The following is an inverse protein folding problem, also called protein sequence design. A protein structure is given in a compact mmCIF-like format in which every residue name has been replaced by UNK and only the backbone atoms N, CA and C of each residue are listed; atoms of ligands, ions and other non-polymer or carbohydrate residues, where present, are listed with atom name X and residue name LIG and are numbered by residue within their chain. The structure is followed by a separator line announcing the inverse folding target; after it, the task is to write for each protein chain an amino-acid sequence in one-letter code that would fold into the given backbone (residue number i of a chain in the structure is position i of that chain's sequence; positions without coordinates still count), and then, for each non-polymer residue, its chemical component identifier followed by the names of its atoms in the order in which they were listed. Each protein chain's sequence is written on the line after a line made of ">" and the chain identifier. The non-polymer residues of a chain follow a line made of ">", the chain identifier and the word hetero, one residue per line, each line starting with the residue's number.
data_IF_489385087276
#
_entry.id   IF_489385087276
#
_cell.length_a   1.000
_cell.length_b   1.000
_cell.length_c   1.000
_cell.angle_alpha   90.00
_cell.angle_beta   90.00
_cell.angle_gamma   90.00
#
_symmetry.space_group_name_H-M   'P 1'
#
loop_
_entity.id
_entity.type
_entity.pdbx_description
1 polymer ?
#
# COMPACT_ATOMS: atom_id res chain seq x y z
N UNK A 1 22.85 31.80 12.21
CA UNK A 1 22.92 31.13 11.50
C UNK A 1 22.26 29.62 11.87
N UNK A 2 21.24 29.18 11.15
CA UNK A 2 20.21 27.78 11.73
C UNK A 2 18.92 28.41 11.35
N UNK A 3 18.06 28.35 10.10
CA UNK A 3 16.88 28.67 10.34
C UNK A 3 16.88 27.17 9.73
N UNK A 4 16.95 25.75 10.52
CA UNK A 4 16.28 24.79 9.80
C UNK A 4 14.76 24.73 9.75
N UNK A 5 14.81 24.89 8.42
CA UNK A 5 13.32 24.85 7.67
C UNK A 5 12.14 24.22 8.09
N UNK A 6 11.03 24.55 8.70
CA UNK A 6 10.07 24.12 9.10
C UNK A 6 9.02 23.54 7.33
N UNK A 7 9.42 23.80 6.56
CA UNK A 7 9.44 23.66 4.88
C UNK A 7 9.84 22.60 4.71
N UNK A 8 11.16 22.06 5.09
CA UNK A 8 11.72 20.86 4.67
C UNK A 8 11.10 19.95 5.61
N UNK A 9 10.99 19.93 7.38
CA UNK A 9 10.26 18.80 8.00
C UNK A 9 8.68 18.58 7.38
N UNK A 10 7.96 19.45 7.12
CA UNK A 10 6.84 19.47 6.33
C UNK A 10 7.21 18.98 4.93
N UNK A 11 7.67 18.96 4.31
CA UNK A 11 8.14 18.21 3.15
C UNK A 11 8.44 16.70 3.09
N UNK A 12 9.50 16.34 4.22
CA UNK A 12 9.35 15.03 4.59
C UNK A 12 8.36 14.02 5.20
N UNK A 13 7.09 14.79 5.53
CA UNK A 13 6.43 14.35 6.73
C UNK A 13 5.10 14.22 4.84
N UNK A 14 5.24 14.67 4.71
CA UNK A 14 4.58 14.63 2.90
C UNK A 14 4.86 13.56 1.96
N UNK A 15 6.21 12.85 2.18
CA UNK A 15 6.57 12.22 1.36
C UNK A 15 6.36 10.43 1.56
N UNK A 16 6.02 10.49 2.86
CA UNK A 16 5.46 9.04 3.61
C UNK A 16 4.46 9.14 4.16
N UNK A 17 3.27 9.79 3.75
CA UNK A 17 1.92 9.13 4.21
C UNK A 17 0.84 8.04 3.53
N UNK A 18 1.44 6.75 4.84
CA UNK A 18 1.06 6.08 4.57
C UNK A 18 -0.43 5.79 5.19
N UNK A 19 -1.43 5.81 3.80
CA UNK A 19 -2.90 5.57 4.32
C UNK A 19 -3.20 4.30 4.68
N UNK A 20 -3.02 3.84 5.37
CA UNK A 20 -3.73 2.49 6.23
C UNK A 20 -5.15 2.60 6.34
N UNK A 21 -6.07 1.58 5.03
CA UNK A 21 -7.52 1.51 4.50
C UNK A 21 -7.74 0.47 4.80
N UNK A 22 -7.98 0.09 6.68
CA UNK A 22 -8.08 -0.69 7.06
C UNK A 22 -10.08 -0.50 7.54
N UNK A 23 -10.71 -0.41 6.61
CA UNK A 23 -12.06 -0.25 7.03
C UNK A 23 -12.60 -1.82 7.28
N UNK A 24 -12.78 -2.22 8.29
CA UNK A 24 -13.11 -3.42 8.76
C UNK A 24 -14.08 -4.02 7.53
N UNK A 25 -13.73 -5.99 7.33
CA UNK A 25 -14.93 -6.64 6.80
C UNK A 25 -15.03 -6.24 5.13
N UNK A 26 -14.33 -6.28 4.05
CA UNK A 26 -14.74 -5.57 3.10
C UNK A 26 -14.22 -4.13 3.19
N UNK A 27 -13.38 -3.40 3.01
CA UNK A 27 -13.69 -1.74 2.71
C UNK A 27 -14.67 -1.22 2.24
N UNK A 28 -16.03 -0.74 2.86
CA UNK A 28 -16.71 0.11 2.24
C UNK A 28 -16.56 0.64 1.25
N UNK A 29 -17.50 1.00 0.18
CA UNK A 29 -17.27 2.29 -0.55
C UNK A 29 -17.13 3.69 0.02
N UNK A 30 -16.32 4.41 -0.09
CA UNK A 30 -15.89 5.54 1.02
C UNK A 30 -15.70 6.93 -0.42
N UNK A 31 -16.97 7.39 -0.94
CA UNK A 31 -16.37 8.26 -1.71
C UNK A 31 -15.31 9.97 -1.31
N UNK A 32 -15.69 9.86 -0.21
CA UNK A 32 -14.62 10.99 0.49
C UNK A 32 -13.68 10.38 1.08
N UNK A 33 -13.07 8.96 0.79
CA UNK A 33 -11.98 8.67 0.86
C UNK A 33 -10.82 8.50 -0.03
N UNK A 34 -12.07 8.54 -1.20
CA UNK A 34 -11.49 8.63 -2.58
C UNK A 34 -11.20 10.04 -2.79
N UNK A 35 -11.60 10.82 -2.38
CA UNK A 35 -11.65 12.14 -2.86
C UNK A 35 -10.32 12.76 -1.92
N UNK A 36 -10.33 12.00 -0.65
CA UNK A 36 -9.26 12.66 -0.26
C UNK A 36 -7.67 11.99 -0.10
N UNK A 37 -7.87 10.89 -1.25
CA UNK A 37 -6.48 10.80 -1.05
C UNK A 37 -5.81 11.29 -3.04
N UNK A 38 -6.78 11.13 -3.14
CA UNK A 38 -6.79 12.45 -5.09
C UNK A 38 -6.05 13.62 -4.45
N UNK A 39 -6.69 14.64 -3.94
CA UNK A 39 -6.40 15.81 -3.25
C UNK A 39 -4.98 15.63 -3.00
N UNK A 40 -4.58 14.92 -1.71
CA UNK A 40 -3.16 14.56 -1.12
C UNK A 40 -1.83 14.35 -2.44
N UNK A 41 -2.32 13.53 -3.67
CA UNK A 41 -1.74 13.18 -4.37
C UNK A 41 -1.50 14.31 -4.70
N UNK A 42 -2.80 14.49 -6.21
CA UNK A 42 -2.60 15.79 -6.83
C UNK A 42 -2.49 17.24 -6.40
N UNK A 43 -2.77 17.51 -5.43
CA UNK A 43 -2.40 19.15 -4.95
C UNK A 43 -1.38 19.27 -3.80
N UNK A 44 -1.13 18.29 -3.40
CA UNK A 44 0.19 18.31 -1.89
C UNK A 44 1.31 17.38 -2.62
N UNK A 45 1.19 16.63 -3.76
CA UNK A 45 2.56 16.09 -4.22
C UNK A 45 2.56 15.29 -3.24
N UNK A 46 1.56 14.06 -2.20
CA UNK A 46 2.13 13.76 -1.40
C UNK A 46 1.94 12.06 -2.02
N UNK A 47 3.09 11.43 -1.42
CA UNK A 47 3.18 9.74 -2.51
C UNK A 47 2.43 9.07 -1.44
N UNK A 48 0.82 8.63 -1.75
CA UNK A 48 -0.26 7.52 -0.83
C UNK A 48 0.11 6.52 -1.32
N UNK A 49 0.82 5.24 -0.29
CA UNK A 49 0.50 4.32 -0.42
C UNK A 49 -0.07 3.40 0.06
N UNK A 50 -0.95 2.23 -0.82
CA UNK A 50 -2.22 1.49 -0.01
C UNK A 50 -2.14 0.34 -0.40
N UNK A 51 -2.81 -0.57 0.57
CA UNK A 51 -2.86 -2.42 0.07
C UNK A 51 -4.23 -2.29 -0.27
N UNK A 52 -3.73 -3.01 -1.27
CA UNK A 52 -4.49 -3.71 -2.44
C UNK A 52 -5.86 -4.57 -1.72
N UNK A 53 -6.16 -5.02 -0.90
CA UNK A 53 -6.73 -5.78 0.44
C UNK A 53 -6.86 -7.50 0.32
N UNK A 54 -7.60 -8.11 1.40
CA UNK A 54 -6.97 -8.98 1.90
C UNK A 54 -8.61 -9.97 1.77
N UNK A 55 -9.07 -10.29 0.69
CA UNK A 55 -10.18 -10.70 0.30
C UNK A 55 -10.62 -11.36 -0.83
N UNK A 56 -9.57 -11.47 -1.78
CA UNK A 56 -9.35 -12.30 -2.88
C UNK A 56 -9.88 -11.95 -4.00
N UNK A 57 -10.60 -10.42 -3.89
CA UNK A 57 -11.22 -9.67 -4.49
C UNK A 57 -10.44 -9.03 -5.53
N UNK A 58 -11.42 -8.27 -6.72
CA UNK A 58 -10.62 -6.92 -7.22
C UNK A 58 -10.57 -6.19 -6.97
N UNK A 59 -9.18 -5.39 -6.70
CA UNK A 59 -8.71 -4.14 -6.45
C UNK A 59 -9.35 -2.75 -6.76
N UNK A 60 -9.93 -3.16 -7.89
CA UNK A 60 -10.77 -1.72 -8.42
C UNK A 60 -11.95 -1.55 -7.71
N UNK A 61 -12.59 -2.90 -6.87
CA UNK A 61 -14.05 -2.66 -6.60
C UNK A 61 -14.29 -2.15 -4.69
N UNK A 62 -12.62 -2.02 -4.84
CA UNK A 62 -12.43 -1.31 -3.04
C UNK A 62 -12.02 -0.05 -2.95
N UNK A 63 -12.12 0.61 -1.76
CA UNK A 63 -11.32 2.00 -1.48
C UNK A 63 -10.54 1.96 -0.33
N UNK A 64 -9.16 2.71 -0.45
CA UNK A 64 -8.91 3.50 -1.52
C UNK A 64 -8.05 2.87 -2.72
N UNK A 65 -7.91 1.21 -2.64
CA UNK A 65 -6.84 0.79 -3.69
C UNK A 65 -7.43 0.98 -5.07
N UNK A 66 -8.62 1.31 -5.39
CA UNK A 66 -8.83 1.72 -7.34
C UNK A 66 -8.95 3.47 -6.96
N UNK A 67 -8.11 3.98 -6.29
CA UNK A 67 -7.75 5.23 -6.78
C UNK A 67 -6.43 5.65 -7.50
N UNK A 68 -6.15 5.61 -8.34
CA UNK A 68 -5.47 5.95 -9.74
C UNK A 68 -4.55 6.69 -9.31
N UNK A 69 -4.16 7.90 -8.37
CA UNK A 69 -3.05 8.18 -7.96
C UNK A 69 -2.18 7.61 -6.58
N UNK A 70 -2.79 6.68 -5.97
CA UNK A 70 -2.20 5.76 -4.94
C UNK A 70 -1.62 4.73 -6.19
N UNK A 71 -0.40 4.51 -5.11
CA UNK A 71 0.17 3.23 -5.35
C UNK A 71 -0.42 2.13 -4.46
N UNK A 72 -0.85 1.41 -5.28
CA UNK A 72 -1.48 0.10 -4.60
C UNK A 72 -0.57 -1.51 -4.52
N UNK A 73 -0.34 -1.90 -3.51
CA UNK A 73 0.25 -2.77 -3.13
C UNK A 73 -0.59 -4.13 -2.97
N UNK A 74 -0.22 -5.16 -3.80
CA UNK A 74 -0.41 -6.41 -3.28
C UNK A 74 0.24 -7.38 -2.58
N UNK A 75 -0.05 -8.03 -1.63
CA UNK A 75 0.95 -8.93 -1.11
C UNK A 75 1.64 -10.23 -1.92
N UNK A 76 2.78 -10.46 -2.19
CA UNK A 76 3.30 -11.99 -2.24
C UNK A 76 3.41 -12.83 -0.42
N UNK A 77 3.81 -13.99 -1.32
CA UNK A 77 4.39 -14.86 -0.43
C UNK A 77 5.60 -15.63 -0.60
N UNK A 78 6.43 -15.60 -0.74
CA UNK A 78 7.64 -16.54 -0.52
C UNK A 78 7.50 -17.95 0.19
N UNK A 79 6.99 -19.00 -0.50
CA UNK A 79 7.44 -20.38 0.20
C UNK A 79 8.56 -20.67 0.71
N UNK A 80 9.32 -21.05 1.85
CA UNK A 80 10.26 -21.42 2.41
C UNK A 80 10.91 -20.17 2.41
N UNK A 81 10.99 -18.65 2.36
CA UNK A 81 11.59 -17.43 2.34
C UNK A 81 12.49 -17.68 3.83
N UNK A 82 12.36 -18.54 4.67
CA UNK A 82 13.56 -19.12 5.93
C UNK A 82 14.48 -20.06 5.69
N UNK A 83 14.58 -20.77 3.99
CA UNK A 83 15.29 -21.99 3.69
C UNK A 83 15.35 -21.40 2.35
N UNK A 84 16.58 -22.53 1.84
CA UNK A 84 16.90 -22.54 0.70
C UNK A 84 15.97 -21.73 -0.55
N UNK A 85 16.28 -20.89 -1.31
CA UNK A 85 15.25 -19.92 -1.98
C UNK A 85 15.12 -20.93 -3.54
N UNK A 86 13.81 -20.28 -4.02
CA UNK A 86 13.40 -21.54 -4.81
C UNK A 86 14.36 -20.91 -6.42
N UNK A 87 14.72 -21.79 -7.69
CA UNK A 87 15.58 -21.57 -8.33
C UNK A 87 14.90 -20.72 -9.07
N UNK A 88 14.49 -19.38 -9.43
CA UNK A 88 14.13 -18.48 -10.29
C UNK A 88 13.58 -17.35 -9.60
N UNK A 89 13.32 -16.62 -8.54
CA UNK A 89 13.41 -15.70 -7.58
C UNK A 89 11.82 -15.17 -8.09
N UNK A 90 10.81 -15.75 -8.40
CA UNK A 90 9.64 -15.60 -8.57
C UNK A 90 8.75 -15.94 -7.33
N UNK A 91 8.36 -14.92 -6.52
CA UNK A 91 7.43 -14.99 -5.32
C UNK A 91 5.82 -15.30 -5.78
N UNK A 92 5.23 -16.36 -5.17
CA UNK A 92 3.66 -16.31 -5.53
C UNK A 92 3.40 -15.16 -5.14
N UNK A 93 1.82 -14.69 -5.26
CA UNK A 93 1.21 -14.27 -4.99
C UNK A 93 0.31 -15.12 -3.35
N UNK A 94 0.20 -13.92 -2.83
CA UNK A 94 -0.51 -14.72 -1.09
C UNK A 94 -1.82 -14.90 -1.72
N UNK A 95 -3.01 -16.14 -1.35
CA UNK A 95 -3.58 -16.52 -1.26
C UNK A 95 -5.02 -15.70 -1.24
N UNK A 96 -5.36 -14.72 -0.30
CA UNK A 96 -6.35 -14.07 0.02
C UNK A 96 -5.81 -12.10 -0.57
N UNK A 97 -4.53 -12.29 -1.36
CA UNK A 97 -4.84 -10.76 -1.40
C UNK A 97 -5.62 -11.00 -2.95
N UNK A 98 -6.15 -9.44 -2.68
CA UNK A 98 -6.56 -8.83 -4.04
C UNK A 98 -5.85 -8.59 -5.28
N UNK A 99 -6.61 -8.84 -6.55
CA UNK A 99 -5.86 -8.92 -7.69
C UNK A 99 -6.29 -7.92 -8.68
N UNK A 100 -5.95 -8.01 -9.69
CA UNK A 100 -6.63 -7.16 -10.80
C UNK A 100 -6.07 -5.52 -11.45
N UNK A 101 -6.42 -4.92 -12.42
CA UNK A 101 -5.28 -3.75 -12.96
C UNK A 101 -5.59 -2.61 -12.32
N UNK A 102 -5.89 -2.31 -11.00
CA UNK A 102 -6.00 -0.99 -10.16
C UNK A 102 -4.62 -1.94 -8.71
N UNK A 103 -4.07 -2.84 -9.28
CA UNK A 103 -2.66 -3.33 -8.85
C UNK A 103 -1.57 -2.82 -9.25
N UNK A 104 -0.92 -1.82 -8.53
CA UNK A 104 0.53 -1.40 -9.28
C UNK A 104 1.57 -2.75 -9.36
N UNK A 105 1.80 -2.77 -7.79
CA UNK A 105 3.25 -3.20 -7.57
C UNK A 105 2.84 -4.94 -6.45
N UNK A 106 3.69 -5.93 -6.33
CA UNK A 106 3.69 -7.20 -5.76
C UNK A 106 4.61 -6.54 -4.66
N UNK A 107 4.86 -6.62 -3.76
CA UNK A 107 5.96 -6.72 -2.26
C UNK A 107 5.52 -8.32 -1.16
N UNK A 108 6.51 -8.37 -0.67
CA UNK A 108 5.84 -9.55 0.70
C UNK A 108 5.34 -9.01 1.78
N UNK A 109 3.90 -9.78 1.88
CA UNK A 109 3.37 -9.25 2.90
C UNK A 109 3.09 -10.44 3.88
N UNK A 110 3.21 -11.93 3.51
CA UNK A 110 3.46 -12.79 4.56
C UNK A 110 4.42 -13.33 5.81
N UNK A 111 4.01 -13.21 7.00
CA UNK A 111 5.34 -14.22 7.72
C UNK A 111 6.70 -12.33 8.20
N UNK A 112 5.96 -11.55 7.93
CA UNK A 112 7.10 -10.11 8.24
C UNK A 112 7.97 -10.36 9.26
N UNK A 113 9.01 -10.16 10.17
CA UNK A 113 9.12 -9.88 11.13
C UNK A 113 9.35 -8.50 11.53
N UNK A 114 8.54 -8.13 12.45
CA UNK A 114 8.03 -6.63 13.06
C UNK A 114 9.14 -6.32 14.16
N UNK A 115 9.51 -5.35 14.57
CA UNK A 115 10.12 -4.99 15.86
C UNK A 115 9.59 -5.89 16.82
N UNK A 116 10.74 -6.17 17.68
CA UNK A 116 10.48 -6.85 19.38
C UNK A 116 11.21 -5.65 20.18
N UNK A 117 10.19 -5.28 21.57
CA UNK A 117 10.66 -4.33 22.13
C UNK A 117 10.82 -5.57 23.75
#
# INVERSE_FOLDING_TARGET
>A
MGQHDLTTALSQSKLCTSVCAVCGWVGSWSRVLSEAVQQLVREHGVLVVVASGNSELDSCTIVPANVPEALTVAASNLDGKFGPQPRGGREPTYRWANTGACVDIFAPGVEIFGACG
#
